data_IF_372329349458
#
_entry.id   IF_372329349458
#
_cell.length_a   1.000
_cell.length_b   1.000
_cell.length_c   1.000
_cell.angle_alpha   90.00
_cell.angle_beta   90.00
_cell.angle_gamma   90.00
#
_symmetry.space_group_name_H-M   'P 1'
#
loop_
_entity.id
_entity.type
_entity.pdbx_description
1 polymer ?
#
# COMPACT_ATOMS: atom_id res chain seq x y z
N UNK A 1 -13.77 3.74 -48.39
CA UNK A 1 -12.53 2.60 -48.39
C UNK A 1 -11.69 3.41 -47.73
N UNK A 2 -12.05 3.33 -45.88
CA UNK A 2 -11.38 4.14 -44.95
C UNK A 2 -9.81 3.88 -45.00
N UNK A 3 -8.63 4.55 -45.76
CA UNK A 3 -7.50 4.48 -45.86
C UNK A 3 -7.04 5.96 -44.05
N UNK A 4 -7.74 5.08 -43.51
CA UNK A 4 -6.66 5.69 -42.07
C UNK A 4 -6.11 4.64 -41.57
N UNK A 5 -4.76 4.75 -42.43
CA UNK A 5 -3.48 4.18 -42.18
C UNK A 5 -3.04 5.72 -41.33
N UNK A 6 -3.34 5.94 -39.95
CA UNK A 6 -2.68 7.17 -39.27
C UNK A 6 -0.85 6.93 -39.72
N UNK A 7 -0.38 7.55 -40.54
CA UNK A 7 1.17 8.19 -40.30
C UNK A 7 1.29 8.48 -38.56
N UNK A 8 1.20 7.92 -37.84
CA UNK A 8 1.74 8.30 -36.36
C UNK A 8 2.97 8.68 -36.88
N UNK A 9 3.21 10.04 -36.85
CA UNK A 9 4.29 10.44 -37.14
C UNK A 9 5.46 9.65 -36.58
N UNK A 10 6.56 9.38 -36.98
CA UNK A 10 7.69 8.63 -36.13
C UNK A 10 8.41 9.05 -34.54
N UNK A 11 7.93 10.18 -34.60
CA UNK A 11 8.09 10.63 -33.14
C UNK A 11 7.02 10.63 -32.09
N UNK A 12 5.72 10.34 -32.54
CA UNK A 12 4.51 9.83 -31.82
C UNK A 12 5.17 8.38 -31.22
N UNK A 13 4.88 7.15 -32.27
CA UNK A 13 5.50 5.88 -31.70
C UNK A 13 6.81 5.88 -31.17
N UNK A 14 8.16 6.63 -31.03
CA UNK A 14 8.91 6.93 -30.04
C UNK A 14 8.48 7.21 -28.73
N UNK A 15 7.74 7.89 -28.88
CA UNK A 15 7.45 9.03 -27.49
C UNK A 15 6.48 7.56 -26.76
N UNK A 16 5.67 7.07 -27.48
CA UNK A 16 4.42 6.08 -26.87
C UNK A 16 5.37 4.99 -26.46
N UNK A 17 6.57 4.64 -27.02
CA UNK A 17 7.62 3.47 -26.34
C UNK A 17 8.00 3.96 -25.73
N UNK A 18 8.76 5.19 -25.27
CA UNK A 18 9.74 5.51 -24.07
C UNK A 18 8.78 5.70 -23.28
N UNK A 19 7.31 5.97 -23.00
CA UNK A 19 6.55 6.10 -22.35
C UNK A 19 5.86 4.34 -21.50
N UNK A 20 5.88 3.85 -22.29
CA UNK A 20 5.72 2.78 -21.97
C UNK A 20 7.14 1.65 -21.37
N UNK A 21 8.03 1.88 -21.61
CA UNK A 21 9.16 1.35 -20.61
C UNK A 21 9.21 2.34 -19.46
N UNK A 22 9.05 3.49 -19.90
CA UNK A 22 9.37 4.27 -18.03
C UNK A 22 8.14 3.18 -17.11
N UNK A 23 6.61 3.54 -17.79
CA UNK A 23 5.66 2.90 -16.85
C UNK A 23 6.21 1.53 -16.66
N UNK A 24 6.17 0.53 -17.42
CA UNK A 24 7.19 -0.91 -16.31
C UNK A 24 7.70 -0.65 -15.86
N UNK A 25 9.13 -0.15 -15.87
CA UNK A 25 10.21 0.33 -14.85
C UNK A 25 9.35 1.00 -13.82
N UNK A 26 8.66 1.78 -13.59
CA UNK A 26 8.40 2.41 -12.49
C UNK A 26 7.08 1.54 -11.82
N UNK A 27 6.30 0.54 -12.80
CA UNK A 27 5.52 -0.39 -11.78
C UNK A 27 6.24 -1.40 -11.27
N UNK A 28 7.39 -2.37 -11.90
CA UNK A 28 8.66 -2.93 -11.23
C UNK A 28 9.04 -2.29 -9.56
N UNK A 29 9.56 -1.08 -9.53
CA UNK A 29 10.19 -0.40 -8.76
C UNK A 29 8.65 -0.31 -7.36
N UNK A 30 7.71 0.03 -7.91
CA UNK A 30 6.82 -0.12 -6.46
C UNK A 30 6.50 -1.51 -6.07
N UNK A 31 6.24 -2.48 -7.35
CA UNK A 31 6.02 -3.75 -6.98
C UNK A 31 7.50 -4.34 -5.81
N UNK A 32 8.27 -3.73 -6.48
CA UNK A 32 9.51 -4.38 -5.56
C UNK A 32 9.36 -3.63 -4.28
N UNK A 33 9.29 -1.77 -4.16
CA UNK A 33 8.85 -1.28 -3.03
C UNK A 33 8.00 -1.56 -1.94
N UNK A 34 6.83 -1.94 -2.35
CA UNK A 34 5.61 -2.40 -2.17
C UNK A 34 5.59 -3.34 -1.07
N UNK A 35 6.58 -4.56 -1.74
CA UNK A 35 6.85 -5.26 -0.09
C UNK A 35 7.11 -4.83 1.39
N UNK A 36 7.71 -3.76 0.84
CA UNK A 36 7.76 -2.57 2.47
C UNK A 36 6.79 -1.90 2.90
N UNK A 37 5.84 -1.63 2.62
CA UNK A 37 4.70 -0.72 2.21
C UNK A 37 3.79 -1.36 4.16
N UNK A 38 3.35 -2.29 4.01
CA UNK A 38 2.86 -3.23 5.57
C UNK A 38 3.36 -3.21 6.46
N UNK A 39 5.21 -2.65 6.52
CA UNK A 39 5.74 -1.92 7.74
C UNK A 39 5.13 -1.19 7.86
N UNK A 40 4.87 0.07 7.50
CA UNK A 40 4.71 1.42 7.79
C UNK A 40 2.81 1.35 8.88
N UNK A 41 2.09 0.41 8.43
CA UNK A 41 0.78 1.02 8.66
C UNK A 41 0.61 -0.06 9.99
N UNK A 42 1.46 -0.90 10.66
CA UNK A 42 1.15 -1.43 11.67
C UNK A 42 1.07 -0.98 13.38
N UNK A 43 0.60 -2.07 14.01
CA UNK A 43 -0.09 -1.42 14.92
C UNK A 43 1.49 -1.41 16.41
N UNK A 44 2.50 -1.85 15.99
CA UNK A 44 3.90 -1.55 16.46
C UNK A 44 4.66 -0.70 15.94
N UNK A 45 4.38 -0.14 14.84
CA UNK A 45 5.56 0.96 14.03
C UNK A 45 4.55 2.00 14.52
N UNK A 46 3.71 2.18 14.80
CA UNK A 46 2.94 3.08 15.58
C UNK A 46 2.68 3.48 16.82
N UNK A 47 4.48 2.53 17.48
CA UNK A 47 4.20 2.38 18.73
C UNK A 47 3.17 2.00 20.05
N UNK A 48 1.68 0.90 19.09
CA UNK A 48 0.58 0.51 19.90
C UNK A 48 0.90 -0.97 20.25
N UNK A 49 -0.26 -1.81 20.63
CA UNK A 49 -0.04 -3.01 20.76
C UNK A 49 -1.50 -3.60 20.61
N UNK A 50 -1.58 -4.20 19.40
CA UNK A 50 -2.96 -5.09 19.28
C UNK A 50 -3.45 -5.72 20.44
N UNK A 51 -4.86 -5.55 21.03
CA UNK A 51 -5.23 -6.47 21.78
C UNK A 51 -6.49 -6.74 21.68
N UNK A 52 -7.46 -7.73 22.22
CA UNK A 52 -8.49 -7.59 22.20
C UNK A 52 -9.54 -6.16 22.69
N UNK A 53 -8.96 -5.79 23.93
CA UNK A 53 -9.75 -4.74 24.27
C UNK A 53 -8.53 -3.97 25.01
N UNK A 54 -8.90 -2.18 24.34
CA UNK A 54 -7.77 -1.20 24.71
C UNK A 54 -8.70 -0.74 26.91
N UNK A 55 -7.41 -0.97 27.58
CA UNK A 55 -8.00 -0.52 29.01
C UNK A 55 -7.95 1.13 28.72
N UNK A 56 -8.41 1.78 29.83
CA UNK A 56 -8.30 3.54 29.83
C UNK A 56 -6.56 3.79 30.41
N UNK A 57 -6.00 3.04 30.26
CA UNK A 57 -4.44 3.68 30.15
C UNK A 57 -3.97 3.42 28.44
N UNK A 58 -4.80 3.22 27.71
CA UNK A 58 -4.74 2.90 26.19
C UNK A 58 -5.19 4.02 25.23
N UNK A 59 -4.98 4.80 24.30
CA UNK A 59 -5.92 5.48 23.54
C UNK A 59 -6.01 4.18 22.25
N UNK A 60 -7.46 4.80 22.16
CA UNK A 60 -8.14 3.35 21.41
C UNK A 60 -8.18 4.08 20.10
N UNK A 61 -7.55 3.69 18.98
CA UNK A 61 -7.48 3.24 17.65
C UNK A 61 -8.01 2.32 16.85
N UNK A 62 -9.26 3.10 16.43
CA UNK A 62 -10.51 2.18 15.19
C UNK A 62 -9.38 1.46 14.01
N UNK A 63 -8.25 1.58 13.73
CA UNK A 63 -7.21 1.00 12.81
C UNK A 63 -7.33 -0.59 12.48
N UNK A 64 -8.31 -1.29 12.51
CA UNK A 64 -8.58 -2.65 12.62
C UNK A 64 -7.78 -3.60 11.83
N UNK A 65 -7.30 -2.37 10.89
CA UNK A 65 -6.62 -3.42 9.48
C UNK A 65 -5.21 -3.28 9.63
N UNK A 66 -4.67 -2.81 11.10
CA UNK A 66 -3.08 -2.99 10.94
C UNK A 66 -2.58 -3.76 12.08
N UNK A 67 -3.39 -4.68 12.82
CA UNK A 67 -3.27 -5.71 13.49
C UNK A 67 -2.70 -6.94 12.42
N UNK A 68 -2.13 -7.86 12.94
CA UNK A 68 -1.66 -8.65 11.76
C UNK A 68 -3.38 -10.18 11.68
N UNK A 69 -2.99 -10.23 10.68
CA UNK A 69 -4.05 -11.04 10.20
C UNK A 69 -4.36 -12.73 11.47
N UNK A 70 -2.91 -12.77 11.40
CA UNK A 70 -3.12 -13.87 12.92
C UNK A 70 -3.33 -13.82 14.00
N UNK A 71 -3.64 -12.18 15.02
CA UNK A 71 -3.88 -11.61 15.95
C UNK A 71 -5.37 -11.43 15.85
N UNK A 72 -5.92 -11.72 14.39
CA UNK A 72 -7.66 -10.96 14.35
C UNK A 72 -8.28 -12.68 14.33
N UNK A 73 -7.61 -13.12 14.27
CA UNK A 73 -8.06 -14.69 13.98
C UNK A 73 -8.20 -15.06 15.54
N UNK A 74 -7.46 -14.50 16.24
CA UNK A 74 -7.16 -14.58 17.98
C UNK A 74 -8.60 -13.77 18.75
N UNK A 75 -9.05 -12.83 17.90
CA UNK A 75 -9.93 -11.77 19.29
C UNK A 75 -8.95 -10.28 18.89
N UNK A 76 -7.70 -10.45 18.78
CA UNK A 76 -7.15 -9.11 19.02
C UNK A 76 -7.18 -8.03 17.12
N UNK A 77 -8.41 -7.59 17.65
CA UNK A 77 -8.79 -6.47 16.43
C UNK A 77 -8.74 -5.29 17.00
N UNK A 78 -7.89 -4.67 17.96
CA UNK A 78 -7.92 -3.47 18.30
C UNK A 78 -6.58 -3.16 18.20
N UNK A 79 -6.32 -1.84 17.97
CA UNK A 79 -4.78 -0.91 18.43
C UNK A 79 -4.96 -0.72 19.55
N UNK A 80 -3.85 -0.70 20.29
CA UNK A 80 -4.02 0.07 21.40
C UNK A 80 -2.56 1.09 21.47
N UNK A 81 -2.95 2.20 21.47
CA UNK A 81 -1.31 3.04 22.18
C UNK A 81 -1.11 3.42 23.51
N UNK A 82 -0.14 3.26 24.36
CA UNK A 82 -0.04 3.69 25.88
C UNK A 82 0.14 5.28 25.27
N UNK A 83 -0.71 6.02 26.36
CA UNK A 83 -0.85 7.05 26.98
C UNK A 83 0.45 7.41 27.80
N UNK A 84 1.43 8.12 27.47
CA UNK A 84 2.40 8.58 28.11
C UNK A 84 2.28 9.38 29.25
#
# INVERSE_FOLDING_TARGET
>A
MTKKGVELSVNVIIIAAIALIVLVLLAFLVLRSGGGISKGTSCESIGGSCKDSCDNTYERQDISKVCSKELADQGLNKCCLPLS
#
